data_IF_531015135261
#
_entry.id   IF_531015135261
#
_cell.length_a   1.000
_cell.length_b   1.000
_cell.length_c   1.000
_cell.angle_alpha   90.00
_cell.angle_beta   90.00
_cell.angle_gamma   90.00
#
_symmetry.space_group_name_H-M   'P 1'
#
loop_
_entity.id
_entity.type
_entity.pdbx_description
1 polymer ?
#
# COMPACT_ATOMS: atom_id res chain seq x y z
N UNK A 1 -12.64 7.29 -48.45
CA UNK A 1 -11.17 8.33 -48.03
C UNK A 1 -11.12 8.99 -46.89
N UNK A 2 -12.02 9.80 -47.24
CA UNK A 2 -12.07 11.09 -46.32
C UNK A 2 -12.97 10.75 -45.43
N UNK A 3 -14.23 9.88 -44.99
CA UNK A 3 -15.13 9.41 -43.96
C UNK A 3 -14.41 8.26 -43.26
N UNK A 4 -13.73 7.79 -43.95
CA UNK A 4 -13.01 6.42 -43.05
C UNK A 4 -12.11 7.02 -42.18
N UNK A 5 -11.15 7.86 -42.28
CA UNK A 5 -10.08 8.40 -41.80
C UNK A 5 -11.45 8.92 -40.13
N UNK A 6 -12.12 9.92 -40.85
CA UNK A 6 -13.12 10.12 -39.41
C UNK A 6 -13.42 9.64 -38.31
N UNK A 7 -13.56 8.02 -39.33
CA UNK A 7 -14.41 6.84 -38.40
C UNK A 7 -13.09 6.57 -37.40
N UNK A 8 -12.34 6.22 -37.94
CA UNK A 8 -10.94 5.70 -37.35
C UNK A 8 -10.78 6.86 -36.26
N UNK A 9 -11.01 8.29 -36.36
CA UNK A 9 -10.49 8.80 -34.92
C UNK A 9 -11.59 9.06 -34.12
N UNK A 10 -12.84 8.54 -34.69
CA UNK A 10 -14.05 8.99 -33.93
C UNK A 10 -13.50 7.03 -32.92
N UNK A 11 -13.24 6.63 -33.42
CA UNK A 11 -13.02 5.27 -32.78
C UNK A 11 -11.97 5.12 -31.93
N UNK A 12 -10.80 6.15 -32.14
CA UNK A 12 -9.58 6.14 -31.28
C UNK A 12 -9.77 7.14 -29.87
N UNK A 13 -11.25 8.07 -30.12
CA UNK A 13 -11.56 8.91 -28.78
C UNK A 13 -12.34 8.44 -28.31
N UNK A 14 -13.03 7.30 -28.56
CA UNK A 14 -14.03 6.85 -27.67
C UNK A 14 -13.46 5.73 -27.00
N UNK A 15 -12.27 4.48 -27.47
CA UNK A 15 -11.52 4.06 -26.96
C UNK A 15 -10.24 4.59 -26.02
N UNK A 16 -9.97 5.57 -26.49
CA UNK A 16 -8.67 6.37 -25.77
C UNK A 16 -9.43 6.79 -24.32
N UNK A 17 -10.90 7.51 -24.47
CA UNK A 17 -11.11 7.41 -23.42
C UNK A 17 -11.72 6.03 -22.10
N UNK A 18 -11.45 5.21 -22.78
CA UNK A 18 -11.42 3.64 -21.90
C UNK A 18 -10.41 3.59 -21.37
N UNK A 19 -8.94 3.80 -21.71
CA UNK A 19 -7.57 3.92 -20.91
C UNK A 19 -7.28 4.50 -19.72
N UNK A 20 -8.26 6.05 -19.70
CA UNK A 20 -7.85 6.81 -18.30
C UNK A 20 -8.45 6.06 -17.05
N UNK A 21 -9.39 5.27 -17.66
CA UNK A 21 -9.31 4.67 -15.99
C UNK A 21 -8.88 3.14 -15.57
N UNK A 22 -7.74 2.89 -16.25
CA UNK A 22 -7.04 1.78 -15.82
C UNK A 22 -5.94 2.10 -15.22
N UNK A 23 -5.66 3.91 -15.22
CA UNK A 23 -4.63 4.26 -14.47
C UNK A 23 -5.33 5.49 -13.79
N UNK A 24 -6.38 5.35 -12.64
CA UNK A 24 -6.70 5.87 -11.51
C UNK A 24 -5.97 6.16 -10.54
N UNK A 25 -4.95 7.39 -10.57
CA UNK A 25 -4.13 7.73 -9.61
C UNK A 25 -5.17 8.26 -8.84
N UNK A 26 -4.90 8.17 -7.28
CA UNK A 26 -5.66 7.69 -6.41
C UNK A 26 -6.50 9.69 -6.27
N UNK A 27 -5.40 10.35 -6.98
CA UNK A 27 -5.37 11.67 -6.65
C UNK A 27 -6.46 13.20 -7.61
N UNK A 28 -7.54 11.91 -8.13
CA UNK A 28 -8.26 12.79 -9.25
C UNK A 28 -9.78 12.47 -8.33
N UNK A 29 -10.17 14.03 -8.18
CA UNK A 29 -11.27 14.06 -7.36
C UNK A 29 -11.82 15.46 -6.97
N UNK A 30 -12.96 15.96 -6.53
CA UNK A 30 -13.13 16.98 -5.40
C UNK A 30 -12.69 16.98 -4.08
N UNK A 31 -12.05 17.65 -3.69
CA UNK A 31 -11.93 17.69 -2.29
C UNK A 31 -10.44 16.51 -2.13
N UNK A 32 -9.71 16.64 -2.72
CA UNK A 32 -8.52 15.91 -3.27
C UNK A 32 -7.12 17.08 -3.00
N UNK A 33 -6.79 16.80 -1.88
CA UNK A 33 -5.33 17.58 -1.84
C UNK A 33 -4.44 16.87 -1.26
N UNK A 34 -2.75 17.52 -1.70
CA UNK A 34 -1.73 16.29 -0.77
C UNK A 34 -1.87 16.48 0.86
N UNK A 35 -1.34 14.95 1.26
CA UNK A 35 -1.16 15.08 2.39
C UNK A 35 -0.31 16.57 2.57
N UNK A 36 -0.27 17.51 3.96
CA UNK A 36 0.27 18.03 4.17
C UNK A 36 1.16 17.82 5.88
N UNK A 37 2.28 18.10 6.06
CA UNK A 37 3.01 17.83 7.46
C UNK A 37 2.23 16.11 8.52
N UNK A 38 2.32 16.35 9.51
CA UNK A 38 1.92 15.13 10.38
C UNK A 38 0.48 15.28 10.20
N UNK A 39 -0.87 15.69 9.44
CA UNK A 39 -1.96 15.75 9.80
C UNK A 39 -2.28 14.09 9.43
N UNK A 40 -1.36 13.23 9.29
CA UNK A 40 -1.96 11.75 8.69
C UNK A 40 -0.57 10.93 9.74
N UNK A 41 -0.07 11.29 10.99
CA UNK A 41 1.02 11.14 11.46
C UNK A 41 0.93 9.78 11.66
N UNK A 42 -0.04 8.74 12.01
CA UNK A 42 -0.54 6.92 12.55
C UNK A 42 -0.47 6.27 10.60
N UNK A 43 -0.63 6.98 9.81
CA UNK A 43 -0.76 6.02 8.71
C UNK A 43 1.06 6.02 8.08
N UNK A 44 1.30 4.58 7.83
CA UNK A 44 2.29 4.36 7.39
C UNK A 44 2.39 3.68 5.89
N UNK A 45 3.56 3.47 5.43
CA UNK A 45 3.52 2.91 4.44
C UNK A 45 4.35 1.38 4.64
N UNK A 46 4.12 0.41 3.70
CA UNK A 46 4.82 -0.80 3.60
C UNK A 46 5.56 -0.90 2.38
N UNK A 47 6.89 -1.64 2.60
CA UNK A 47 7.48 -1.38 1.44
C UNK A 47 7.87 -2.82 1.33
N UNK A 48 8.47 -3.56 0.29
CA UNK A 48 9.71 -4.12 0.19
C UNK A 48 10.68 -3.32 0.38
N UNK A 49 11.96 -3.80 0.85
CA UNK A 49 13.26 -3.31 1.29
C UNK A 49 13.76 -2.72 0.17
N UNK A 50 14.22 -1.59 0.60
CA UNK A 50 14.50 -0.35 -0.83
C UNK A 50 15.80 -0.94 -1.17
N UNK A 51 16.38 -1.15 -2.07
CA UNK A 51 17.34 -1.23 -2.78
C UNK A 51 18.43 0.02 -2.84
N UNK A 52 19.57 0.01 -2.71
CA UNK A 52 20.49 1.91 -2.89
C UNK A 52 19.71 2.16 -4.14
N UNK A 53 19.67 1.78 -5.03
CA UNK A 53 18.79 2.67 -6.47
C UNK A 53 17.66 2.81 -6.92
N UNK A 54 17.00 1.73 -5.86
CA UNK A 54 15.30 1.94 -6.15
C UNK A 54 14.49 2.95 -6.33
N UNK A 55 13.71 3.60 -7.02
CA UNK A 55 12.35 4.62 -6.86
C UNK A 55 11.72 3.99 -5.38
N UNK A 56 11.52 4.57 -4.42
CA UNK A 56 10.79 4.37 -3.13
C UNK A 56 9.34 4.08 -3.90
N UNK A 57 8.82 4.65 -4.42
CA UNK A 57 7.34 4.78 -5.10
C UNK A 57 6.81 3.03 -5.73
N UNK A 58 8.21 2.58 -6.15
CA UNK A 58 7.99 1.23 -7.27
C UNK A 58 8.02 0.05 -5.98
N UNK A 59 8.35 0.41 -4.71
CA UNK A 59 8.52 -0.40 -3.81
C UNK A 59 7.28 -0.74 -2.64
N UNK A 60 6.17 0.28 -3.04
CA UNK A 60 5.38 0.34 -1.45
C UNK A 60 4.75 -1.16 -2.29
N UNK A 61 4.04 -2.00 -0.92
CA UNK A 61 3.26 -2.68 -1.03
C UNK A 61 1.32 -2.46 -1.13
N UNK A 62 1.84 -1.61 0.42
CA UNK A 62 0.49 -1.34 0.93
C UNK A 62 0.76 -0.45 2.31
N UNK A 63 -0.36 -0.23 2.78
CA UNK A 63 -0.62 1.34 3.45
C UNK A 63 -1.12 0.38 5.09
N UNK A 64 -0.75 1.03 6.23
CA UNK A 64 -1.03 0.32 7.40
C UNK A 64 -1.58 1.70 8.42
N UNK A 65 -1.79 1.47 9.92
CA UNK A 65 -1.75 2.50 10.39
C UNK A 65 -1.12 2.09 12.08
N UNK A 66 -0.44 2.99 12.67
CA UNK A 66 -0.36 2.74 13.95
C UNK A 66 -1.24 2.74 14.85
N UNK A 67 -1.60 1.35 16.01
CA UNK A 67 -2.61 1.36 16.58
C UNK A 67 -1.95 1.50 17.96
N UNK A 68 -0.60 1.43 17.89
CA UNK A 68 0.51 1.95 19.30
C UNK A 68 1.57 2.31 18.55
N UNK A 69 3.06 2.97 19.66
CA UNK A 69 4.48 3.30 19.55
C UNK A 69 4.95 2.04 18.76
N UNK A 70 4.34 0.76 19.02
CA UNK A 70 5.00 -0.15 18.04
C UNK A 70 4.28 -0.88 17.57
N UNK A 71 3.11 -1.35 17.60
CA UNK A 71 2.03 -1.73 16.69
C UNK A 71 1.25 -1.39 15.31
N UNK A 72 1.14 -1.73 14.31
CA UNK A 72 0.62 -1.30 13.09
C UNK A 72 -0.45 -2.17 13.39
N UNK A 73 -1.51 -1.83 12.42
CA UNK A 73 -2.92 -2.68 11.70
C UNK A 73 -2.46 -2.38 10.41
N UNK A 74 -3.21 -3.74 9.81
CA UNK A 74 -2.77 -3.95 8.22
C UNK A 74 -3.62 -4.74 7.42
N UNK A 75 -3.74 -5.01 6.32
CA UNK A 75 -4.73 -6.16 5.59
C UNK A 75 -3.55 -7.29 5.73
N UNK A 76 -4.33 -8.57 5.87
CA UNK A 76 -3.38 -9.40 6.24
C UNK A 76 -2.95 -10.01 4.76
N UNK A 77 -3.57 -9.78 3.54
CA UNK A 77 -2.46 -10.19 2.21
C UNK A 77 -1.08 -9.11 1.66
N UNK A 78 -1.36 -7.85 3.02
CA UNK A 78 0.17 -7.00 2.97
C UNK A 78 0.82 -7.99 3.53
N UNK A 79 0.90 -8.72 4.62
CA UNK A 79 2.31 -9.68 5.06
C UNK A 79 2.22 -11.07 5.08
N UNK A 80 1.07 -11.63 4.81
CA UNK A 80 0.67 -12.95 4.19
C UNK A 80 1.54 -13.58 2.96
N UNK A 81 2.73 -12.65 1.98
CA UNK A 81 3.42 -13.18 1.19
C UNK A 81 4.90 -13.96 2.45
N UNK A 82 4.80 -15.17 2.42
CA UNK A 82 5.46 -15.77 3.04
C UNK A 82 7.25 -15.22 2.62
N UNK A 83 7.16 -15.02 1.62
CA UNK A 83 8.67 -15.00 1.18
C UNK A 83 9.20 -13.23 0.88
N UNK A 84 8.32 -12.06 2.07
CA UNK A 84 8.97 -10.89 1.71
C UNK A 84 9.28 -10.25 2.82
N UNK A 85 10.72 -10.13 3.06
CA UNK A 85 11.15 -9.23 4.43
C UNK A 85 10.98 -7.78 3.91
N UNK A 86 9.63 -7.44 4.60
CA UNK A 86 8.82 -6.08 4.33
C UNK A 86 9.49 -4.81 5.37
N UNK A 87 9.43 -3.81 4.99
CA UNK A 87 9.78 -2.67 5.92
C UNK A 87 8.21 -1.67 6.13
N UNK A 88 8.76 -0.96 7.10
CA UNK A 88 7.58 0.22 7.63
C UNK A 88 8.13 1.34 7.77
N UNK A 89 7.65 2.28 6.92
CA UNK A 89 8.16 3.52 6.86
C UNK A 89 7.13 4.71 7.34
N UNK A 90 7.69 5.61 8.37
CA UNK A 90 6.91 6.23 9.13
C UNK A 90 6.87 7.84 9.36
N UNK A 91 6.05 8.34 9.49
CA UNK A 91 6.33 9.56 10.11
C UNK A 91 6.46 10.97 8.68
N UNK A 92 6.40 10.35 7.77
CA UNK A 92 6.86 11.36 6.35
C UNK A 92 6.17 10.92 5.23
N UNK A 93 5.35 12.25 4.52
CA UNK A 93 4.68 12.06 3.02
C UNK A 93 6.09 11.69 2.15
N UNK A 94 6.77 12.10 2.53
CA UNK A 94 8.12 11.89 1.45
C UNK A 94 9.05 10.38 2.01
N UNK A 95 8.83 9.41 1.49
CA UNK A 95 9.24 8.19 1.28
C UNK A 95 10.34 7.58 1.81
N UNK A 96 11.17 8.82 1.09
CA UNK A 96 12.90 8.87 1.01
C UNK A 96 13.53 9.48 2.72
N UNK A 97 12.45 9.81 3.49
CA UNK A 97 12.88 10.97 4.37
C UNK A 97 12.00 9.87 5.73
N UNK A 98 11.47 9.23 5.81
CA UNK A 98 10.36 8.11 6.68
C UNK A 98 11.49 7.61 6.84
N UNK A 99 11.17 7.32 8.75
CA UNK A 99 11.71 6.33 9.54
C UNK A 99 11.55 5.08 8.99
N UNK A 100 12.32 4.33 8.84
CA UNK A 100 12.36 2.78 8.56
C UNK A 100 12.12 2.21 9.99
N UNK A 101 11.16 1.17 9.89
CA UNK A 101 11.30 0.01 11.31
C UNK A 101 11.49 -1.21 10.10
N UNK A 102 11.37 -2.31 10.89
CA UNK A 102 11.30 -3.56 10.27
C UNK A 102 10.54 -4.31 11.22
N UNK A 103 9.57 -5.00 10.72
CA UNK A 103 8.44 -6.26 11.19
C UNK A 103 9.31 -7.12 12.65
N UNK A 104 8.88 -6.92 13.68
CA UNK A 104 9.78 -8.22 14.81
C UNK A 104 8.91 -8.76 14.75
N UNK A 105 7.25 -9.22 14.38
CA UNK A 105 6.26 -10.46 14.22
C UNK A 105 5.48 -9.82 13.45
N UNK A 106 4.43 -10.65 12.88
CA UNK A 106 3.58 -10.32 12.67
C UNK A 106 2.34 -11.28 12.96
N UNK A 107 0.61 -10.87 13.11
CA UNK A 107 0.05 -12.32 13.38
C UNK A 107 -1.31 -11.87 12.21
N UNK A 108 -1.59 -12.66 11.13
CA UNK A 108 -2.82 -12.65 10.41
C UNK A 108 -4.23 -13.33 11.06
N UNK A 109 -5.36 -13.02 10.67
CA UNK A 109 -6.44 -13.46 10.77
C UNK A 109 -6.56 -14.79 10.48
N UNK A 110 -5.80 -15.55 9.70
CA UNK A 110 -5.67 -16.74 9.58
C UNK A 110 -4.82 -17.59 10.18
N UNK A 111 -3.74 -17.24 10.69
CA UNK A 111 -3.01 -17.79 11.80
C UNK A 111 -3.80 -17.47 13.03
N UNK A 112 -3.95 -16.75 13.46
CA UNK A 112 -5.08 -16.59 14.97
C UNK A 112 -6.07 -17.74 14.65
N UNK A 113 -7.28 -17.71 13.89
CA UNK A 113 -7.94 -18.37 13.52
C UNK A 113 -7.89 -20.24 13.94
N UNK A 114 -6.36 -20.10 12.94
CA UNK A 114 -5.75 -21.90 13.23
C UNK A 114 -5.60 -22.34 14.54
N UNK A 115 -4.91 -20.88 14.87
CA UNK A 115 -4.17 -21.77 16.55
C UNK A 115 -5.27 -21.53 17.64
N UNK A 116 -6.33 -21.04 17.49
CA UNK A 116 -7.62 -20.93 18.13
C UNK A 116 -8.69 -21.90 17.64
N UNK A 117 -8.79 -22.40 16.96
CA UNK A 117 -9.47 -23.33 16.70
C UNK A 117 -10.73 -22.46 15.81
N UNK A 118 -10.95 -21.51 15.52
CA UNK A 118 -11.91 -21.04 14.72
C UNK A 118 -12.16 -21.24 13.23
N UNK A 119 -12.88 -20.89 12.63
CA UNK A 119 -13.22 -21.40 11.18
C UNK A 119 -12.03 -20.24 10.51
N UNK A 120 -11.08 -20.97 9.94
CA UNK A 120 -10.57 -19.91 8.64
C UNK A 120 -11.08 -19.41 7.96
N UNK A 121 -11.77 -17.97 7.12
CA UNK A 121 -12.70 -17.26 6.44
C UNK A 121 -11.80 -16.71 5.98
N UNK A 122 -11.54 -16.78 4.39
CA UNK A 122 -10.65 -15.69 3.26
C UNK A 122 -11.93 -14.15 3.28
N UNK A 123 -12.42 -13.97 4.44
CA UNK A 123 -13.46 -12.45 4.13
C UNK A 123 -12.59 -11.66 5.34
N UNK A 124 -11.68 -12.06 6.29
CA UNK A 124 -10.94 -11.60 6.90
C UNK A 124 -9.39 -11.35 7.19
N UNK A 125 -9.64 -9.87 6.36
CA UNK A 125 -8.21 -9.68 5.51
C UNK A 125 -7.74 -8.83 6.81
N UNK A 126 -7.42 -8.98 7.87
CA UNK A 126 -6.44 -8.34 8.80
C UNK A 126 -5.41 -8.73 9.52
N UNK A 127 -4.68 -7.77 9.60
CA UNK A 127 -3.21 -8.55 10.33
C UNK A 127 -2.86 -6.96 11.25
N UNK A 128 -1.78 -7.48 12.36
CA UNK A 128 -1.48 -7.28 13.27
C UNK A 128 0.30 -7.35 12.77
N UNK A 129 1.24 -6.14 13.03
CA UNK A 129 2.34 -6.41 13.34
C UNK A 129 2.82 -5.64 14.10
N UNK A 130 4.11 -6.09 14.63
CA UNK A 130 4.61 -5.58 15.73
C UNK A 130 6.05 -5.35 14.87
N UNK A 131 6.55 -4.09 15.16
CA UNK A 131 7.76 -3.18 14.65
C UNK A 131 9.15 -3.07 15.91
N UNK A 132 9.91 -3.04 15.42
CA UNK A 132 11.24 -3.18 16.45
C UNK A 132 11.92 -1.75 16.10
N UNK A 133 11.78 -0.83 17.38
CA UNK A 133 12.21 0.61 17.60
C UNK A 133 14.01 0.73 17.89
N UNK A 134 14.36 -0.10 18.45
CA UNK A 134 15.63 -0.39 18.28
C UNK A 134 16.71 0.01 17.25
N UNK A 135 17.44 1.12 16.95
CA UNK A 135 18.61 1.40 16.37
C UNK A 135 20.24 0.58 16.82
N UNK A 136 20.58 -0.30 16.35
CA UNK A 136 22.17 0.37 15.92
C UNK A 136 22.37 -0.45 14.56
#
# INVERSE_FOLDING_TARGET
>A
MSYDILLILAQFMIFSNKYDFVTTKALIGHGIAPAEGTKFSSVVCIANRIPIDSDPDSLVLCTGVLISSTHLLTAEHCVDDQSTSFQVLVGSTDLRTATIYYPFWWLTFDWWASATGQPVVNTNDIAITRVNIYFN
#
